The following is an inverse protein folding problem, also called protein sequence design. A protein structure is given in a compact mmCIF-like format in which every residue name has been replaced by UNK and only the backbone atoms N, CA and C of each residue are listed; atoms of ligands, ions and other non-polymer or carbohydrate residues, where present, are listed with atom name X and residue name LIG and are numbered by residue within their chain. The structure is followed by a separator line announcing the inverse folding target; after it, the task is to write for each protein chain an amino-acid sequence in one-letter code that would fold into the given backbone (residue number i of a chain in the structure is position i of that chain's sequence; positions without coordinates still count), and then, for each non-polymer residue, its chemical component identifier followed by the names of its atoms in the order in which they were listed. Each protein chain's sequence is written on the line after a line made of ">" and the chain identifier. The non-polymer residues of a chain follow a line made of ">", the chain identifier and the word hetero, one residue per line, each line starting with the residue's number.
data_IF_497209695356
#
_entry.id   IF_497209695356
#
_cell.length_a   1.000
_cell.length_b   1.000
_cell.length_c   1.000
_cell.angle_alpha   90.00
_cell.angle_beta   90.00
_cell.angle_gamma   90.00
#
_symmetry.space_group_name_H-M   'P 1'
#
loop_
_entity.id
_entity.type
_entity.pdbx_description
1 polymer ?
#
# COMPACT_ATOMS: atom_id res chain seq x y z
N UNK A 1 -22.58 -29.23 -36.82
CA UNK A 1 -21.41 -30.61 -37.01
C UNK A 1 -20.59 -29.95 -36.18
N UNK A 2 -20.50 -30.79 -34.46
CA UNK A 2 -19.59 -32.18 -34.26
C UNK A 2 -17.96 -31.37 -34.41
N UNK A 3 -17.33 -31.58 -33.68
CA UNK A 3 -17.25 -32.51 -32.42
C UNK A 3 -16.52 -32.05 -31.14
N UNK A 4 -16.46 -32.58 -30.23
CA UNK A 4 -16.25 -32.70 -28.83
C UNK A 4 -14.87 -33.44 -28.59
N UNK A 5 -14.26 -33.71 -27.31
CA UNK A 5 -13.06 -34.75 -26.82
C UNK A 5 -12.30 -35.10 -27.15
N UNK A 6 -11.25 -35.79 -26.16
CA UNK A 6 -10.94 -35.64 -24.98
C UNK A 6 -10.02 -35.11 -23.84
N UNK A 7 -10.45 -35.54 -22.91
CA UNK A 7 -9.16 -35.76 -21.81
C UNK A 7 -8.87 -36.60 -21.86
N UNK A 8 -7.61 -36.30 -21.78
CA UNK A 8 -6.35 -38.38 -21.35
C UNK A 8 -5.85 -37.97 -20.23
N UNK A 9 -7.00 -38.67 -19.28
CA UNK A 9 -5.87 -39.11 -17.87
C UNK A 9 -5.14 -40.24 -18.09
N UNK A 10 -4.26 -39.97 -17.09
CA UNK A 10 -2.71 -40.33 -17.40
C UNK A 10 -1.95 -41.05 -15.72
N UNK A 11 -2.58 -41.86 -14.79
CA UNK A 11 -2.30 -42.49 -13.86
C UNK A 11 -0.59 -43.36 -13.96
N UNK A 12 -0.66 -42.79 -13.06
CA UNK A 12 1.24 -43.50 -12.67
C UNK A 12 1.12 -43.90 -11.35
N UNK A 13 2.08 -45.07 -10.62
CA UNK A 13 1.61 -45.47 -8.98
C UNK A 13 2.63 -45.14 -8.84
N UNK A 14 1.81 -45.11 -7.20
CA UNK A 14 3.22 -45.34 -5.95
C UNK A 14 4.85 -45.52 -6.04
N UNK A 15 5.77 -45.03 -5.05
CA UNK A 15 6.69 -45.58 -4.29
C UNK A 15 6.36 -44.91 -3.21
N UNK A 16 6.72 -45.93 -2.25
CA UNK A 16 7.25 -46.03 -0.55
C UNK A 16 8.19 -46.39 -0.47
N UNK A 17 8.93 -45.67 0.25
CA UNK A 17 10.31 -45.98 0.77
C UNK A 17 10.16 -45.62 2.04
N UNK A 18 9.96 -46.18 3.38
CA UNK A 18 10.30 -46.17 4.37
C UNK A 18 11.41 -46.44 5.01
N UNK A 19 12.45 -45.24 5.73
CA UNK A 19 13.70 -45.86 6.12
C UNK A 19 13.71 -45.39 7.64
N UNK A 20 13.58 -46.45 8.37
CA UNK A 20 13.49 -46.28 9.69
C UNK A 20 15.27 -46.88 10.31
N UNK A 21 15.83 -46.02 10.73
CA UNK A 21 17.32 -45.93 11.22
C UNK A 21 16.95 -45.55 13.13
N UNK A 22 16.96 -47.02 13.69
CA UNK A 22 17.39 -46.58 15.25
C UNK A 22 18.84 -47.30 15.64
N UNK A 23 19.08 -46.41 16.39
CA UNK A 23 20.50 -46.75 16.66
C UNK A 23 20.83 -46.44 18.10
N UNK A 24 20.88 -47.48 19.21
CA UNK A 24 21.22 -47.43 20.08
C UNK A 24 22.71 -47.30 20.85
N UNK A 25 23.05 -46.48 21.86
CA UNK A 25 23.99 -46.84 22.63
C UNK A 25 25.22 -46.70 22.99
N UNK A 26 25.81 -45.60 23.85
CA UNK A 26 27.22 -45.49 24.37
C UNK A 26 27.22 -44.86 25.83
N UNK A 27 27.18 -45.37 26.86
CA UNK A 27 27.35 -44.83 28.24
C UNK A 27 28.65 -44.17 28.22
N UNK A 28 29.57 -43.12 28.57
CA UNK A 28 30.76 -42.39 29.23
C UNK A 28 30.95 -41.33 29.61
N UNK A 29 31.79 -41.24 30.32
CA UNK A 29 32.62 -39.94 30.92
C UNK A 29 32.16 -38.91 31.33
N UNK A 30 32.10 -37.94 32.40
CA UNK A 30 31.62 -36.68 32.72
C UNK A 30 32.99 -35.95 32.27
N UNK A 31 32.30 -34.48 31.60
CA UNK A 31 32.99 -33.69 31.11
C UNK A 31 32.03 -32.67 30.69
N UNK A 32 32.00 -31.74 31.96
CA UNK A 32 31.70 -30.67 31.60
C UNK A 32 31.80 -29.43 30.44
N UNK A 33 31.31 -29.96 29.46
CA UNK A 33 31.51 -28.76 28.16
C UNK A 33 29.58 -28.45 28.10
N UNK A 34 29.10 -27.20 28.41
CA UNK A 34 27.87 -26.38 27.82
C UNK A 34 28.33 -25.92 26.89
N UNK A 35 28.00 -27.11 25.19
CA UNK A 35 27.90 -26.51 24.88
C UNK A 35 26.33 -26.17 24.61
N UNK A 36 25.81 -25.00 24.32
CA UNK A 36 24.60 -24.08 24.30
C UNK A 36 24.10 -24.43 22.45
N UNK A 37 23.30 -25.21 22.68
CA UNK A 37 22.58 -25.75 21.40
C UNK A 37 21.56 -24.57 20.99
N UNK A 38 22.00 -23.68 20.23
CA UNK A 38 21.48 -22.70 19.63
C UNK A 38 20.71 -23.44 18.85
N UNK A 39 19.79 -23.58 18.92
CA UNK A 39 18.05 -24.12 18.84
C UNK A 39 17.92 -22.82 17.27
N UNK A 40 18.07 -23.21 16.34
CA UNK A 40 17.71 -22.51 15.40
C UNK A 40 16.42 -22.09 15.25
N UNK A 41 16.20 -21.08 15.84
CA UNK A 41 14.28 -20.74 15.51
C UNK A 41 13.98 -21.05 14.15
N UNK A 42 12.76 -21.40 13.53
CA UNK A 42 12.38 -21.04 12.54
C UNK A 42 12.75 -19.60 12.21
N UNK A 43 13.01 -19.01 11.38
CA UNK A 43 13.03 -17.57 10.58
C UNK A 43 11.38 -17.36 10.59
N UNK A 44 10.97 -17.04 11.05
CA UNK A 44 9.69 -16.04 11.11
C UNK A 44 9.76 -15.47 10.10
N UNK A 45 8.75 -15.89 9.33
CA UNK A 45 8.59 -15.61 7.62
C UNK A 45 8.08 -14.43 8.01
N UNK A 46 8.24 -13.44 7.03
CA UNK A 46 8.92 -12.06 7.28
C UNK A 46 7.46 -11.43 6.63
N UNK A 47 6.54 -12.77 6.03
CA UNK A 47 4.77 -11.91 6.39
C UNK A 47 3.79 -11.82 7.42
N UNK A 48 4.71 -11.94 8.94
CA UNK A 48 3.47 -11.73 9.59
C UNK A 48 4.52 -11.01 10.83
N UNK A 49 5.83 -10.14 10.68
CA UNK A 49 6.16 -9.00 11.37
C UNK A 49 5.96 -7.66 10.69
N UNK A 50 5.26 -6.88 11.64
CA UNK A 50 5.10 -5.48 11.69
C UNK A 50 5.91 -4.63 12.12
N UNK A 51 6.64 -3.16 12.53
CA UNK A 51 6.73 -2.36 13.20
C UNK A 51 6.16 -0.76 13.10
N UNK A 52 6.14 -0.10 14.11
CA UNK A 52 5.49 0.87 13.90
C UNK A 52 5.65 2.01 12.86
N UNK A 53 6.82 1.35 11.42
CA UNK A 53 6.93 2.20 10.00
C UNK A 53 5.57 1.62 9.64
N UNK A 54 5.57 0.47 9.65
CA UNK A 54 4.10 -0.13 8.45
C UNK A 54 2.95 0.26 8.94
N UNK A 55 2.55 0.65 11.03
CA UNK A 55 1.55 1.45 11.28
C UNK A 55 1.89 2.93 10.66
N UNK A 56 2.47 3.52 10.83
CA UNK A 56 2.68 4.78 10.89
C UNK A 56 2.10 4.78 8.62
N UNK A 57 3.16 4.22 8.03
CA UNK A 57 2.64 4.19 6.50
C UNK A 57 1.28 3.63 5.84
N UNK A 58 0.46 2.84 6.91
CA UNK A 58 -0.81 2.23 6.65
C UNK A 58 -1.50 3.70 7.01
N UNK A 59 -1.67 3.70 8.15
CA UNK A 59 -2.41 5.26 8.83
C UNK A 59 -2.56 6.07 7.83
N UNK A 60 -0.89 7.02 7.50
CA UNK A 60 -0.64 7.78 6.79
C UNK A 60 -1.22 8.09 5.28
N UNK A 61 -1.20 6.92 4.47
CA UNK A 61 -1.97 6.73 3.48
C UNK A 61 -3.07 6.15 3.18
N UNK A 62 -2.88 5.70 4.38
CA UNK A 62 -4.73 5.67 3.98
C UNK A 62 -5.63 6.99 4.16
N UNK A 63 -5.44 8.01 5.26
CA UNK A 63 -5.59 9.55 5.14
C UNK A 63 -5.41 10.17 3.49
N UNK A 64 -4.35 9.84 3.66
CA UNK A 64 -3.57 10.61 2.21
C UNK A 64 -4.62 10.35 1.30
N UNK A 65 -4.77 8.68 0.59
CA UNK A 65 -5.68 8.26 -0.63
C UNK A 65 -6.86 8.76 -0.31
N UNK A 66 -7.66 8.96 1.07
CA UNK A 66 -8.86 9.11 1.14
C UNK A 66 -8.82 11.06 0.33
N UNK A 67 -8.03 11.41 0.28
CA UNK A 67 -8.41 12.84 -0.04
C UNK A 67 -7.73 12.89 -1.68
N UNK A 68 -7.17 11.99 -2.13
CA UNK A 68 -7.07 11.65 -4.02
C UNK A 68 -8.28 11.04 -4.24
N UNK A 69 -8.96 10.52 -3.84
CA UNK A 69 -10.34 10.08 -3.92
C UNK A 69 -11.53 11.26 -3.76
N UNK A 70 -11.43 11.91 -2.88
CA UNK A 70 -12.42 13.26 -2.84
C UNK A 70 -12.05 14.15 -3.96
N UNK A 71 -10.71 14.48 -4.30
CA UNK A 71 -10.31 14.94 -5.77
C UNK A 71 -11.35 14.60 -6.89
N UNK A 72 -11.06 13.07 -7.10
CA UNK A 72 -10.95 12.34 -8.24
C UNK A 72 -12.53 12.65 -8.29
N UNK A 73 -13.40 12.40 -7.21
CA UNK A 73 -14.59 12.41 -6.96
C UNK A 73 -15.22 13.90 -7.73
N UNK A 74 -14.44 15.07 -7.25
CA UNK A 74 -14.77 16.28 -7.97
C UNK A 74 -14.36 16.18 -9.27
N UNK A 75 -13.88 15.56 -9.84
CA UNK A 75 -12.89 16.07 -11.06
C UNK A 75 -13.87 14.93 -11.97
N UNK A 76 -14.82 13.72 -11.35
CA UNK A 76 -15.56 13.16 -12.04
C UNK A 76 -16.80 14.27 -12.62
N UNK A 77 -17.49 14.78 -11.81
CA UNK A 77 -18.17 15.96 -11.80
C UNK A 77 -18.04 17.14 -12.58
N UNK A 78 -16.82 17.81 -11.94
CA UNK A 78 -16.47 19.58 -12.49
C UNK A 78 -15.49 19.19 -13.79
N UNK A 79 -14.82 18.20 -14.20
CA UNK A 79 -13.66 18.16 -14.89
C UNK A 79 -14.64 18.78 -16.21
N UNK A 80 -13.51 19.37 -16.93
CA UNK A 80 -13.72 20.04 -18.62
C UNK A 80 -13.49 18.86 -19.30
N UNK A 81 -12.50 17.96 -19.31
CA UNK A 81 -11.50 17.57 -20.13
C UNK A 81 -11.69 15.85 -19.90
N UNK A 82 -12.51 15.11 -21.41
CA UNK A 82 -12.78 13.68 -20.95
C UNK A 82 -11.01 13.20 -20.26
N UNK A 83 -10.14 13.36 -20.96
CA UNK A 83 -8.85 12.91 -20.03
C UNK A 83 -8.70 13.23 -18.78
N UNK A 84 -9.06 14.02 -18.03
CA UNK A 84 -9.12 14.34 -16.90
C UNK A 84 -10.04 13.64 -16.04
N UNK A 85 -11.27 13.60 -16.91
CA UNK A 85 -12.50 12.46 -15.98
C UNK A 85 -12.01 10.86 -16.09
N UNK A 86 -11.16 10.85 -17.05
CA UNK A 86 -10.81 9.36 -17.24
C UNK A 86 -9.40 8.97 -16.18
N UNK A 87 -8.74 9.90 -15.44
CA UNK A 87 -7.68 10.09 -14.64
C UNK A 87 -8.30 9.80 -13.49
N UNK A 88 -9.52 10.48 -13.29
CA UNK A 88 -9.71 10.72 -11.83
C UNK A 88 -10.14 8.97 -11.53
N UNK A 89 -10.89 8.56 -12.22
CA UNK A 89 -11.47 7.13 -12.49
C UNK A 89 -10.51 6.03 -11.89
N UNK A 90 -9.39 6.40 -12.73
CA UNK A 90 -8.74 5.48 -12.88
C UNK A 90 -8.24 5.30 -11.31
N UNK A 91 -7.69 7.18 -11.00
CA UNK A 91 -7.07 7.40 -9.20
C UNK A 91 -7.85 6.22 -8.64
N UNK A 92 -9.40 6.51 -8.44
CA UNK A 92 -10.23 5.93 -7.71
C UNK A 92 -10.16 4.35 -7.93
N UNK A 93 -9.93 4.38 -8.62
CA UNK A 93 -10.57 2.33 -9.08
C UNK A 93 -8.54 1.96 -8.41
N UNK A 94 -7.58 2.20 -8.58
CA UNK A 94 -6.29 1.69 -7.89
C UNK A 94 -6.12 2.14 -6.45
N UNK A 95 -6.81 3.42 -6.15
CA UNK A 95 -6.58 3.91 -4.64
C UNK A 95 -7.18 2.84 -3.60
N UNK A 96 -8.80 3.06 -3.94
CA UNK A 96 -9.68 2.21 -3.27
C UNK A 96 -9.54 1.14 -2.32
N UNK A 97 -8.64 -0.20 -2.93
CA UNK A 97 -8.50 -1.37 -2.84
C UNK A 97 -7.38 -1.59 -1.43
N UNK A 98 -6.29 -0.19 -2.61
CA UNK A 98 -5.05 -0.20 -0.94
C UNK A 98 -5.34 0.59 0.46
N UNK A 99 -6.55 1.12 0.19
CA UNK A 99 -7.15 1.19 1.35
C UNK A 99 -7.63 0.57 2.26
N UNK A 100 -8.11 -0.33 1.15
CA UNK A 100 -8.82 -1.90 2.22
C UNK A 100 -7.64 -2.42 2.21
N UNK A 101 -6.97 -2.95 1.63
CA UNK A 101 -5.60 -3.68 2.43
C UNK A 101 -5.03 -3.05 3.62
N UNK A 102 -4.27 -1.86 3.28
CA UNK A 102 -4.04 -1.17 4.93
C UNK A 102 -4.76 -0.93 5.81
N UNK A 103 -6.12 -1.15 5.88
CA UNK A 103 -7.32 -0.94 6.78
C UNK A 103 -7.10 -2.45 7.31
N UNK A 104 -7.03 -3.41 6.67
CA UNK A 104 -6.60 -4.98 7.00
C UNK A 104 -5.88 -5.04 7.66
N UNK A 105 -4.90 -4.31 7.37
CA UNK A 105 -3.73 -4.82 7.99
C UNK A 105 -3.08 -3.88 9.26
N UNK A 106 -4.36 -2.96 9.62
CA UNK A 106 -3.82 -2.29 10.73
C UNK A 106 -4.71 -2.90 11.84
N UNK A 107 -6.02 -3.52 11.31
CA UNK A 107 -7.03 -4.14 11.66
C UNK A 107 -6.42 -5.69 12.49
N UNK A 108 -5.86 -6.08 11.58
CA UNK A 108 -5.19 -7.93 12.11
C UNK A 108 -4.09 -7.00 13.13
N UNK A 109 -3.21 -6.10 13.24
CA UNK A 109 -2.22 -5.60 13.99
C UNK A 109 -2.87 -5.15 15.18
N UNK A 110 -3.99 -5.30 15.57
CA UNK A 110 -4.74 -4.06 16.73
C UNK A 110 -4.51 -2.93 16.67
N UNK A 111 -4.34 -2.16 15.37
CA UNK A 111 -3.70 -0.62 15.98
C UNK A 111 -4.90 0.02 15.10
N UNK A 112 -5.08 1.19 15.29
CA UNK A 112 -6.20 1.95 14.87
C UNK A 112 -6.38 2.75 13.68
N UNK A 113 -7.34 2.15 13.02
CA UNK A 113 -7.66 2.44 11.42
C UNK A 113 -8.19 4.18 11.72
N UNK A 114 -7.52 4.73 10.60
CA UNK A 114 -7.64 6.14 10.71
C UNK A 114 -9.52 6.24 10.30
N UNK A 115 -10.26 7.33 11.10
CA UNK A 115 -11.24 7.92 10.40
C UNK A 115 -11.46 8.81 9.58
N UNK A 116 -12.24 9.51 8.39
CA UNK A 116 -12.27 10.49 7.83
C UNK A 116 -10.62 10.58 7.13
N UNK A 117 -10.54 12.10 7.12
CA UNK A 117 -9.37 12.80 7.19
C UNK A 117 -8.29 12.61 8.12
N UNK A 118 -8.43 12.50 9.35
CA UNK A 118 -7.94 12.86 10.99
C UNK A 118 -6.71 11.48 10.98
N UNK A 119 -5.52 11.92 11.21
CA UNK A 119 -4.56 11.08 12.11
C UNK A 119 -5.16 10.58 13.64
N UNK A 120 -5.02 8.65 13.81
CA UNK A 120 -5.24 8.88 14.99
C UNK A 120 -4.08 9.45 16.25
N UNK A 121 -4.17 9.66 17.25
CA UNK A 121 -3.48 10.69 18.41
C UNK A 121 -2.95 11.84 18.10
N UNK A 122 -3.64 12.36 16.91
CA UNK A 122 -3.31 13.96 16.81
C UNK A 122 -4.96 14.45 17.67
N UNK A 123 -4.87 14.76 19.31
CA UNK A 123 -6.03 15.48 19.67
C UNK A 123 -6.65 16.57 18.69
N UNK A 124 -8.12 16.58 18.91
CA UNK A 124 -8.66 18.23 18.50
C UNK A 124 -8.10 19.56 18.63
N UNK A 125 -7.69 19.91 18.75
CA UNK A 125 -6.55 20.88 18.79
C UNK A 125 -6.28 21.67 16.83
N UNK A 126 -7.17 22.42 16.97
CA UNK A 126 -7.83 23.12 16.43
C UNK A 126 -7.46 22.86 14.16
N UNK A 127 -8.45 23.24 13.49
CA UNK A 127 -8.35 22.51 12.70
C UNK A 127 -7.09 22.87 11.38
N UNK A 128 -6.36 24.05 11.95
CA UNK A 128 -5.62 24.80 11.14
C UNK A 128 -3.73 24.18 11.89
N UNK A 129 -3.92 23.19 12.87
CA UNK A 129 -2.17 22.64 13.53
C UNK A 129 -2.29 21.30 13.36
N UNK A 130 -2.51 20.38 12.12
CA UNK A 130 -2.08 19.35 12.11
C UNK A 130 -0.96 19.39 11.05
N UNK A 131 0.03 18.78 11.36
CA UNK A 131 1.49 19.18 10.11
C UNK A 131 0.58 18.43 9.22
N UNK A 132 0.08 19.24 8.18
CA UNK A 132 0.00 18.62 6.99
C UNK A 132 0.61 17.64 6.69
N UNK A 133 0.36 16.48 5.90
CA UNK A 133 1.07 15.33 5.21
C UNK A 133 1.74 15.78 4.14
N UNK A 134 2.80 15.66 3.49
CA UNK A 134 3.67 15.59 2.17
C UNK A 134 2.58 15.47 1.34
N UNK A 135 2.18 16.70 0.18
CA UNK A 135 1.22 16.20 -0.94
C UNK A 135 -0.06 17.07 -0.35
N UNK A 136 -0.40 17.03 0.77
CA UNK A 136 -2.23 17.05 0.76
C UNK A 136 -2.06 18.54 0.67
N UNK A 137 -3.70 18.68 0.20
CA UNK A 137 -3.99 19.71 -0.01
C UNK A 137 -5.40 20.39 1.72
N UNK A 138 -5.53 21.76 1.89
CA UNK A 138 -6.19 22.20 2.58
C UNK A 138 -7.01 22.78 2.48
N UNK A 139 -8.33 22.77 3.35
CA UNK A 139 -9.65 23.08 3.08
C UNK A 139 -9.81 23.89 2.08
N UNK A 140 -8.97 25.17 1.87
CA UNK A 140 -9.28 26.54 1.17
C UNK A 140 -8.92 26.11 -0.27
N UNK A 141 -7.80 25.08 -0.45
CA UNK A 141 -7.53 24.32 -1.61
C UNK A 141 -8.50 23.74 -1.91
N UNK A 142 -9.15 22.49 -1.51
CA UNK A 142 -9.87 21.97 -1.98
C UNK A 142 -11.27 22.48 -1.99
N UNK A 143 -11.72 24.03 -1.76
CA UNK A 143 -13.03 24.55 -2.10
C UNK A 143 -12.21 25.44 -3.41
N UNK A 144 -11.17 25.98 -3.64
CA UNK A 144 -10.97 26.79 -4.84
C UNK A 144 -11.09 26.22 -5.50
N UNK A 145 -10.23 24.22 -5.90
CA UNK A 145 -10.63 23.90 -6.46
C UNK A 145 -11.90 23.40 -7.44
N UNK A 146 -12.89 22.77 -6.52
CA UNK A 146 -14.17 23.01 -6.68
C UNK A 146 -14.81 24.15 -7.32
N UNK A 147 -14.53 25.33 -7.00
CA UNK A 147 -15.14 26.32 -8.02
C UNK A 147 -14.72 27.04 -9.07
N UNK A 148 -13.50 26.40 -9.46
CA UNK A 148 -12.73 26.69 -10.80
C UNK A 148 -13.27 26.05 -11.83
N UNK A 149 -13.87 27.05 -13.23
CA UNK A 149 -14.45 27.03 -14.06
C UNK A 149 -13.71 25.94 -14.91
N UNK A 150 -14.46 24.91 -15.80
CA UNK A 150 -13.81 25.18 -16.87
C UNK A 150 -12.38 24.59 -17.16
N UNK A 151 -11.96 24.91 -17.87
CA UNK A 151 -10.24 24.33 -18.40
C UNK A 151 -9.56 24.89 -16.64
N UNK A 152 -9.63 25.92 -16.03
CA UNK A 152 -9.23 26.05 -14.58
C UNK A 152 -9.25 24.96 -13.44
N UNK A 153 -10.34 24.39 -13.73
CA UNK A 153 -10.65 23.09 -12.93
C UNK A 153 -9.39 22.42 -13.12
N UNK A 154 -9.50 21.71 -14.30
CA UNK A 154 -8.39 21.13 -15.25
C UNK A 154 -7.36 21.12 -14.68
N UNK A 155 -6.45 22.39 -14.64
CA UNK A 155 -4.99 22.91 -14.39
C UNK A 155 -5.05 22.58 -12.69
N UNK A 156 -5.95 23.44 -12.06
CA UNK A 156 -5.84 22.64 -11.12
C UNK A 156 -5.89 21.33 -10.29
N UNK A 157 -6.46 20.72 -10.50
CA UNK A 157 -6.90 19.60 -10.54
C UNK A 157 -5.08 18.47 -11.00
N UNK A 158 -4.59 18.72 -11.60
CA UNK A 158 -3.60 18.16 -12.48
C UNK A 158 -2.31 18.76 -11.24
N UNK A 159 -2.19 19.69 -11.39
CA UNK A 159 -1.00 20.55 -10.55
C UNK A 159 -1.00 19.92 -9.15
N UNK A 160 -2.73 19.79 -8.58
CA UNK A 160 -2.69 19.54 -7.09
C UNK A 160 -2.39 18.34 -7.10
N UNK A 161 -2.77 17.61 -7.18
CA UNK A 161 -2.94 15.63 -7.75
C UNK A 161 -1.18 15.32 -8.06
N UNK A 162 -0.51 16.24 -8.68
CA UNK A 162 1.04 15.69 -8.80
C UNK A 162 1.81 16.25 -7.72
N UNK A 163 1.31 17.46 -7.04
CA UNK A 163 1.81 17.65 -5.77
C UNK A 163 1.65 16.65 -4.52
N UNK A 164 0.30 16.63 -4.73
CA UNK A 164 -0.51 15.04 -3.80
C UNK A 164 0.52 14.17 -4.19
N UNK A 165 0.67 13.19 -5.02
CA UNK A 165 1.49 11.79 -5.73
C UNK A 165 2.77 12.00 -4.76
N UNK A 166 3.63 13.14 -5.51
CA UNK A 166 4.40 13.48 -4.34
C UNK A 166 4.56 13.21 -2.97
N UNK A 167 3.69 13.63 -2.54
CA UNK A 167 3.78 13.50 -1.16
C UNK A 167 3.59 11.85 -0.77
N UNK A 168 2.60 11.09 -1.30
CA UNK A 168 2.90 9.59 -1.21
C UNK A 168 3.88 8.96 -1.50
N UNK A 169 4.90 9.20 -2.59
CA UNK A 169 5.96 8.88 -3.02
C UNK A 169 6.91 8.92 -1.78
N UNK A 170 6.88 9.81 -1.40
CA UNK A 170 7.53 10.50 -0.09
C UNK A 170 7.36 9.19 1.39
N UNK A 171 6.20 9.43 1.12
CA UNK A 171 5.35 8.61 2.53
C UNK A 171 5.86 7.07 2.25
N UNK A 172 5.70 6.59 0.82
CA UNK A 172 6.26 5.03 0.21
C UNK A 172 7.65 5.06 0.19
N UNK A 173 8.55 5.97 -0.22
CA UNK A 173 9.93 5.70 0.02
C UNK A 173 10.40 5.45 1.55
N UNK A 174 9.67 6.20 2.53
CA UNK A 174 9.71 5.96 4.25
C UNK A 174 9.79 4.44 3.97
N UNK A 175 8.46 4.24 4.09
CA UNK A 175 7.76 2.72 4.06
C UNK A 175 9.07 1.31 3.40
N UNK A 176 9.57 1.34 2.28
CA UNK A 176 10.38 0.78 1.54
C UNK A 176 11.94 0.65 2.57
N UNK A 177 12.13 2.10 2.91
CA UNK A 177 13.43 2.22 3.89
C UNK A 177 13.27 1.80 5.60
N UNK A 178 11.79 1.81 6.25
CA UNK A 178 12.27 1.60 7.30
C UNK A 178 11.10 0.64 8.15
N UNK A 179 10.09 -0.08 7.17
CA UNK A 179 9.50 -0.97 6.84
C UNK A 179 10.12 -2.63 7.77
N UNK A 180 9.16 -3.54 8.23
CA UNK A 180 9.45 -4.53 8.67
C UNK A 180 8.52 -5.52 7.89
N UNK A 181 7.19 -5.13 7.56
CA UNK A 181 6.41 -6.33 6.82
C UNK A 181 6.19 -6.06 5.55
N UNK A 182 6.87 -7.23 4.83
CA UNK A 182 6.95 -7.61 3.54
C UNK A 182 6.06 -6.92 2.45
N UNK A 183 4.51 -7.80 2.50
CA UNK A 183 3.85 -6.74 2.09
C UNK A 183 3.56 -5.51 2.26
N UNK A 184 3.63 -4.74 2.93
CA UNK A 184 3.50 -3.25 3.37
C UNK A 184 4.81 -2.37 2.33
N UNK A 185 5.89 -3.08 2.46
CA UNK A 185 7.21 -2.73 1.33
C UNK A 185 6.96 -3.32 0.01
N UNK A 186 5.98 -4.17 -0.70
CA UNK A 186 5.75 -4.54 -1.87
C UNK A 186 4.87 -3.03 -2.30
N UNK A 187 3.58 -3.36 -1.55
CA UNK A 187 2.53 -2.29 -1.69
C UNK A 187 3.60 -0.62 -1.78
N UNK A 188 4.09 -0.55 -1.21
CA UNK A 188 4.95 0.85 -1.27
C UNK A 188 5.61 0.78 -2.54
N UNK A 189 6.24 -0.15 -2.95
CA UNK A 189 7.01 -0.10 -4.20
C UNK A 189 6.00 -0.09 -5.39
N UNK A 190 4.65 -0.66 -5.11
CA UNK A 190 3.81 -0.27 -6.17
C UNK A 190 3.10 1.19 -6.55
N UNK A 191 2.53 1.73 -5.22
CA UNK A 191 2.28 3.11 -5.26
C UNK A 191 3.65 4.16 -5.65
N UNK A 192 4.97 3.63 -5.74
CA UNK A 192 5.93 4.84 -6.32
C UNK A 192 5.71 4.61 -7.56
N UNK A 193 5.78 3.40 -8.16
CA UNK A 193 5.53 2.46 -9.67
C UNK A 193 4.59 3.48 -10.43
N UNK A 194 2.90 3.50 -9.91
CA UNK A 194 1.76 3.93 -10.62
C UNK A 194 1.48 5.45 -9.95
N UNK A 195 2.24 6.36 -8.99
CA UNK A 195 1.94 7.52 -8.75
C UNK A 195 3.18 8.07 -10.01
N UNK A 196 4.54 7.98 -10.04
CA UNK A 196 5.50 8.48 -10.77
C UNK A 196 4.85 8.19 -12.28
N UNK A 197 4.09 6.96 -12.67
CA UNK A 197 3.46 7.28 -13.95
C UNK A 197 2.10 8.36 -14.34
N UNK A 198 1.47 8.22 -13.16
CA UNK A 198 0.55 9.44 -13.54
C UNK A 198 1.07 10.71 -13.09
N UNK A 199 2.20 10.83 -12.37
CA UNK A 199 2.60 12.00 -12.11
C UNK A 199 3.24 13.00 -13.97
N UNK A 200 4.10 11.68 -14.46
CA UNK A 200 4.30 11.83 -16.08
C UNK A 200 2.69 11.96 -16.63
N UNK A 201 2.18 11.24 -16.67
CA UNK A 201 0.72 11.58 -17.50
C UNK A 201 0.26 12.63 -17.33
N UNK A 202 0.32 13.03 -16.02
CA UNK A 202 -0.52 14.79 -15.51
C UNK A 202 0.58 15.92 -16.20
N UNK A 203 1.67 15.62 -16.08
CA UNK A 203 2.40 16.74 -16.86
C UNK A 203 2.34 16.58 -18.10
N UNK A 204 2.31 15.83 -18.75
CA UNK A 204 1.83 15.76 -20.37
C UNK A 204 0.31 16.58 -20.64
N UNK A 205 -0.59 16.18 -20.00
CA UNK A 205 -1.65 16.83 -19.95
C UNK A 205 -1.90 18.20 -19.35
N UNK A 206 -0.52 18.79 -18.65
CA UNK A 206 -0.30 20.01 -18.62
C UNK A 206 0.57 20.75 -19.44
N UNK A 207 1.18 20.06 -20.62
CA UNK A 207 1.89 20.49 -21.66
C UNK A 207 4.06 21.15 -21.33
N UNK A 208 4.16 20.21 -19.85
CA UNK A 208 5.40 20.89 -18.62
C UNK A 208 6.12 19.56 -18.85
N UNK A 209 5.92 18.42 -19.56
CA UNK A 209 6.75 17.24 -19.73
C UNK A 209 8.25 17.92 -20.73
#
# INVERSE_FOLDING_TARGET
>A
MTAARPLLRRTTLASLTAVTALALGACGGNDKTEVASTASAPAATATGRHNQADVTFAQQMIVHHRQAIEMADMAQEHAHTSDVKALAVKIEKEQKPEIKTMTGWLKSWGEKVPEGRTMPGMGHRSPSATPSMPGMMDEQQMRDMTHAPGKAFDTMFLTMMIKHHQGAIDIAETEKKQGAHGPARTLAGDIITTQTAQITQMRKMLGTS
#
